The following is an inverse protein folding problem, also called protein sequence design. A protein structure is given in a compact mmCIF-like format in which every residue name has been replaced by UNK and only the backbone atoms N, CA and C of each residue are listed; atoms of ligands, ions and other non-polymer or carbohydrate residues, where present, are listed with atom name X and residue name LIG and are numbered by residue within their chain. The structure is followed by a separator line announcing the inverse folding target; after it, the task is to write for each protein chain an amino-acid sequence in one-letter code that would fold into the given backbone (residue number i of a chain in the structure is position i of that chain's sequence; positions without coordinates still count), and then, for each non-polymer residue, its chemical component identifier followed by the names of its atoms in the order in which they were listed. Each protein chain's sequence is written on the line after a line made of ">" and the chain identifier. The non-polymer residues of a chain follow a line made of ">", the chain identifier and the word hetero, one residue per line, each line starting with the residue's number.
data_IF_930202963650
#
_entry.id   IF_930202963650
#
_cell.length_a   1.000
_cell.length_b   1.000
_cell.length_c   1.000
_cell.angle_alpha   90.00
_cell.angle_beta   90.00
_cell.angle_gamma   90.00
#
_symmetry.space_group_name_H-M   'P 1'
#
loop_
_entity.id
_entity.type
_entity.pdbx_description
1 polymer ?
#
# COMPACT_ATOMS: atom_id res chain seq x y z
N UNK A 1 -14.34 -5.28 -2.28
CA UNK A 1 -14.46 -4.75 -3.48
C UNK A 1 -13.41 -5.07 -4.23
N UNK A 2 -13.63 -5.64 -5.68
CA UNK A 2 -13.42 -6.07 -6.39
C UNK A 2 -12.63 -5.22 -7.33
N UNK A 3 -11.54 -5.46 -8.09
CA UNK A 3 -10.92 -3.96 -9.09
C UNK A 3 -10.46 -4.98 -10.08
N UNK A 4 -11.05 -4.44 -11.38
CA UNK A 4 -10.82 -4.62 -12.70
C UNK A 4 -9.29 -4.15 -13.03
N UNK A 5 -8.54 -4.57 -13.71
CA UNK A 5 -7.56 -3.97 -13.92
C UNK A 5 -7.26 -4.68 -15.56
N UNK A 6 -6.50 -3.91 -16.61
CA UNK A 6 -6.52 -4.35 -17.68
C UNK A 6 -5.51 -6.00 -18.04
N UNK A 7 -5.33 -6.34 -16.98
CA UNK A 7 -4.44 -8.03 -17.22
C UNK A 7 -5.25 -8.85 -16.33
N UNK A 8 -6.23 -8.80 -15.68
CA UNK A 8 -7.11 -9.57 -15.04
C UNK A 8 -8.04 -9.14 -13.71
N UNK A 9 -8.94 -9.81 -12.91
CA UNK A 9 -9.45 -9.11 -12.19
C UNK A 9 -8.51 -9.59 -10.99
N UNK A 10 -8.23 -7.91 -10.40
CA UNK A 10 -7.10 -8.34 -9.21
C UNK A 10 -8.50 -8.25 -7.66
N UNK A 11 -8.57 -9.15 -7.32
CA UNK A 11 -9.38 -8.95 -6.16
C UNK A 11 -8.92 -8.52 -4.93
N UNK A 12 -9.40 -7.42 -4.42
CA UNK A 12 -8.94 -6.78 -3.31
C UNK A 12 -10.35 -6.56 -1.90
N UNK A 13 -8.97 -7.17 -0.74
CA UNK A 13 -10.53 -6.98 0.51
C UNK A 13 -9.64 -6.16 1.68
N UNK A 14 -10.40 -4.69 2.21
CA UNK A 14 -10.12 -4.19 3.02
C UNK A 14 -10.32 -4.28 3.77
N UNK A 15 -10.41 -4.81 5.47
CA UNK A 15 -10.96 -4.97 6.46
C UNK A 15 -10.28 -3.53 7.54
N UNK A 16 -11.28 -2.70 7.64
CA UNK A 16 -10.49 -1.50 8.63
C UNK A 16 -11.55 -1.43 9.63
N UNK A 17 -10.90 -1.00 10.73
CA UNK A 17 -12.16 -0.66 12.24
C UNK A 17 -10.53 0.11 12.98
N UNK A 18 -11.09 0.74 14.37
CA UNK A 18 -10.60 1.16 14.91
C UNK A 18 -11.07 0.17 16.38
N UNK A 19 -10.11 0.09 17.12
CA UNK A 19 -10.63 0.23 18.33
C UNK A 19 -11.07 -1.42 19.01
N UNK A 20 -11.19 -2.35 17.96
CA UNK A 20 -11.80 -3.39 17.82
C UNK A 20 -10.55 -4.17 17.89
N UNK A 21 -10.71 -5.43 18.92
CA UNK A 21 -9.96 -6.43 18.92
C UNK A 21 -10.18 -7.84 17.74
N UNK A 22 -9.09 -8.29 16.66
CA UNK A 22 -9.49 -9.31 15.88
C UNK A 22 -8.48 -10.30 16.11
N UNK A 23 -9.10 -11.46 15.95
CA UNK A 23 -8.89 -12.42 16.34
C UNK A 23 -8.19 -13.26 14.82
N UNK A 24 -6.84 -13.80 15.24
CA UNK A 24 -6.79 -14.50 14.13
C UNK A 24 -6.04 -14.21 13.07
N UNK A 25 -5.78 -12.82 12.67
CA UNK A 25 -4.98 -12.22 11.65
C UNK A 25 -3.91 -10.98 12.28
N UNK A 26 -3.20 -10.64 11.84
CA UNK A 26 -2.17 -9.95 12.09
C UNK A 26 -2.90 -8.21 11.50
N UNK A 27 -2.71 -7.07 11.83
CA UNK A 27 -2.97 -6.06 11.47
C UNK A 27 -1.85 -6.19 10.07
N UNK A 28 -1.75 -5.81 8.63
CA UNK A 28 -1.18 -5.95 7.80
C UNK A 28 -1.50 -5.99 6.49
N UNK A 29 -0.82 -6.39 5.42
CA UNK A 29 -1.37 -6.17 3.86
C UNK A 29 -0.70 -7.73 3.32
N UNK A 30 -1.42 -8.16 2.56
CA UNK A 30 -1.47 -9.90 2.12
C UNK A 30 -1.32 -9.65 0.63
N UNK A 31 -0.25 -10.00 -0.03
CA UNK A 31 -0.43 -9.91 -1.62
C UNK A 31 -0.36 -11.76 -2.28
N UNK A 32 -1.46 -11.68 -2.89
CA UNK A 32 -1.71 -13.65 -3.29
C UNK A 32 -0.97 -13.86 -4.03
N UNK A 33 -0.07 -14.80 -5.18
CA UNK A 33 0.05 -14.63 -6.17
C UNK A 33 0.31 -16.11 -6.43
N UNK A 34 0.32 -16.51 -7.68
CA UNK A 34 1.19 -17.89 -7.95
C UNK A 34 2.34 -18.99 -7.10
N UNK A 35 3.26 -17.61 -6.99
CA UNK A 35 4.38 -18.59 -6.21
C UNK A 35 4.15 -18.40 -4.93
N UNK A 36 3.16 -17.40 -4.47
CA UNK A 36 3.29 -18.06 -2.71
C UNK A 36 2.77 -16.46 -1.90
N UNK A 37 2.35 -16.19 -1.13
CA UNK A 37 1.80 -15.12 -0.07
C UNK A 37 3.09 -14.17 0.23
N UNK A 38 3.07 -12.82 0.10
CA UNK A 38 3.77 -11.62 0.33
C UNK A 38 2.74 -10.87 1.75
N UNK A 39 3.49 -10.98 2.73
CA UNK A 39 2.57 -9.98 3.61
C UNK A 39 3.68 -8.95 4.33
N UNK A 40 3.04 -8.00 4.79
CA UNK A 40 3.64 -6.63 5.18
C UNK A 40 3.10 -6.93 6.65
N UNK A 41 3.79 -6.80 7.65
CA UNK A 41 3.09 -6.63 9.40
C UNK A 41 2.93 -5.35 9.66
N UNK A 42 2.35 -4.61 10.58
CA UNK A 42 1.51 -3.64 10.30
C UNK A 42 1.30 -2.52 9.59
N UNK A 43 0.00 -2.61 9.04
CA UNK A 43 -0.50 -1.66 8.22
C UNK A 43 0.20 -0.44 7.83
N UNK A 44 0.54 0.35 8.21
CA UNK A 44 1.17 1.54 8.72
C UNK A 44 2.58 2.01 9.07
N UNK A 45 3.04 0.93 10.16
CA UNK A 45 4.01 0.97 10.60
C UNK A 45 5.71 0.54 9.84
N UNK A 46 5.15 -0.95 9.34
CA UNK A 46 5.64 -2.02 8.11
C UNK A 46 6.98 -2.30 9.05
N UNK A 47 6.40 -3.28 9.77
CA UNK A 47 8.03 -3.88 10.24
C UNK A 47 8.45 -5.19 10.19
N UNK A 48 7.81 -5.99 9.26
CA UNK A 48 8.56 -7.29 8.76
C UNK A 48 7.94 -6.94 7.08
N UNK A 49 8.43 -7.67 6.30
CA UNK A 49 7.98 -8.24 5.22
C UNK A 49 8.52 -10.10 5.12
N UNK A 50 7.26 -10.39 4.88
CA UNK A 50 7.47 -11.74 4.89
C UNK A 50 7.16 -12.48 3.30
N UNK A 51 7.44 -13.59 3.20
CA UNK A 51 6.89 -14.28 2.24
C UNK A 51 6.89 -15.89 2.34
N UNK A 52 5.78 -16.59 1.75
CA UNK A 52 5.39 -17.97 2.24
C UNK A 52 5.30 -18.43 1.13
N UNK A 53 6.44 -19.48 0.74
CA UNK A 53 5.90 -20.26 -1.01
C UNK A 53 4.66 -21.32 -0.64
N UNK A 54 4.58 -20.94 -2.16
CA UNK A 54 3.13 -21.90 -2.60
C UNK A 54 3.21 -23.58 -2.19
N UNK A 55 2.77 -24.27 -1.41
CA UNK A 55 3.15 -25.27 -0.87
C UNK A 55 3.99 -25.34 0.44
N UNK A 56 4.55 -24.49 0.52
CA UNK A 56 5.38 -24.62 1.31
C UNK A 56 5.02 -23.93 3.09
N UNK A 57 5.36 -24.27 4.34
CA UNK A 57 4.85 -24.36 5.41
C UNK A 57 5.89 -23.47 5.87
N UNK A 58 6.66 -23.53 5.45
CA UNK A 58 7.85 -22.21 6.08
C UNK A 58 7.56 -20.38 5.61
N UNK A 59 7.76 -19.71 6.47
CA UNK A 59 7.41 -18.56 6.27
C UNK A 59 8.85 -17.84 6.45
N UNK A 60 9.25 -17.30 5.21
CA UNK A 60 10.66 -16.77 5.28
C UNK A 60 10.63 -15.39 5.71
N UNK A 61 11.25 -14.30 6.74
CA UNK A 61 11.35 -13.18 6.81
C UNK A 61 12.38 -12.26 5.82
N UNK A 62 11.81 -11.60 4.88
CA UNK A 62 12.78 -10.94 3.91
C UNK A 62 12.98 -9.27 4.24
N UNK A 63 14.10 -9.25 4.50
CA UNK A 63 15.09 -7.42 4.64
C UNK A 63 14.27 -6.76 3.94
N UNK A 64 13.89 -5.59 4.34
CA UNK A 64 13.93 -4.26 3.31
C UNK A 64 14.71 -3.85 2.64
N UNK A 65 14.84 -4.04 1.03
CA UNK A 65 15.41 -4.01 0.17
C UNK A 65 16.07 -2.27 0.43
N UNK A 66 17.76 -2.54 0.19
CA UNK A 66 18.57 -1.05 0.85
C UNK A 66 18.17 -0.03 0.00
N UNK A 67 17.66 -0.27 -1.52
CA UNK A 67 17.37 0.79 -2.51
C UNK A 67 16.11 1.39 -2.61
N UNK A 68 14.81 0.91 -1.40
CA UNK A 68 14.00 1.15 -0.99
C UNK A 68 13.89 2.56 0.05
N UNK A 69 15.03 1.89 1.10
CA UNK A 69 15.33 2.73 2.59
C UNK A 69 16.00 3.96 1.59
N UNK A 70 17.08 3.73 0.79
CA UNK A 70 17.56 4.99 0.44
C UNK A 70 16.94 5.84 -0.28
N UNK A 71 15.74 5.85 -0.54
CA UNK A 71 14.79 6.48 -1.33
C UNK A 71 14.26 7.71 -0.56
N UNK A 72 14.31 7.45 0.59
CA UNK A 72 13.24 7.77 2.27
C UNK A 72 14.58 9.19 2.81
N UNK A 73 14.38 10.09 2.97
CA UNK A 73 15.19 11.04 3.52
C UNK A 73 15.53 10.48 5.07
N UNK A 74 16.77 10.19 5.64
CA UNK A 74 16.68 9.87 6.87
C UNK A 74 16.94 10.94 8.09
N UNK A 75 15.53 11.92 8.11
CA UNK A 75 15.40 13.29 8.60
C UNK A 75 14.60 12.88 10.26
N UNK A 76 14.63 11.78 10.27
CA UNK A 76 13.85 11.43 11.80
C UNK A 76 13.19 9.66 11.95
N UNK A 77 12.24 9.13 12.37
CA UNK A 77 11.11 7.85 12.09
C UNK A 77 10.84 7.93 10.60
N UNK A 78 9.80 6.71 10.87
CA UNK A 78 9.66 6.33 9.84
C UNK A 78 7.95 7.59 8.93
N UNK A 79 7.85 8.00 9.70
CA UNK A 79 6.93 8.97 9.54
C UNK A 79 7.50 10.09 8.80
N UNK A 80 8.52 10.87 9.38
CA UNK A 80 9.00 12.45 8.81
C UNK A 80 9.50 12.02 7.41
N UNK A 81 10.13 10.68 7.81
CA UNK A 81 10.95 10.27 6.26
C UNK A 81 10.01 10.25 5.30
N UNK A 82 8.73 9.62 5.23
CA UNK A 82 8.25 8.90 3.97
C UNK A 82 7.42 10.36 4.06
N UNK A 83 6.78 11.44 4.54
CA UNK A 83 6.43 12.97 4.49
C UNK A 83 7.31 13.92 4.07
N UNK A 84 8.89 13.56 4.39
CA UNK A 84 9.90 14.39 3.56
C UNK A 84 10.07 13.78 2.08
N UNK A 85 10.10 12.82 2.05
CA UNK A 85 10.21 11.57 0.31
C UNK A 85 8.66 12.62 -0.14
N UNK A 86 7.77 12.64 0.30
CA UNK A 86 6.85 13.32 -0.66
C UNK A 86 6.88 14.89 -1.07
N UNK A 87 7.27 15.34 -0.10
CA UNK A 87 7.63 16.80 0.16
C UNK A 87 8.64 17.15 -1.10
N UNK A 88 9.61 16.62 -1.01
CA UNK A 88 10.79 16.47 -1.86
C UNK A 88 10.19 16.36 -3.36
N UNK A 89 9.73 14.94 -3.68
CA UNK A 89 9.02 14.59 -5.16
C UNK A 89 8.27 15.93 -5.63
N UNK A 90 7.21 16.36 -4.39
CA UNK A 90 6.28 17.41 -5.13
C UNK A 90 6.96 18.59 -5.41
N UNK A 91 8.11 19.11 -4.58
CA UNK A 91 8.69 20.41 -4.90
C UNK A 91 10.12 20.31 -6.74
N UNK A 92 10.53 18.91 -6.84
CA UNK A 92 10.92 18.74 -7.23
C UNK A 92 9.92 18.66 -9.40
N UNK A 93 8.95 18.05 -9.36
CA UNK A 93 7.83 18.27 -9.84
C UNK A 93 7.62 19.21 -10.61
N UNK A 94 7.20 20.25 -9.67
CA UNK A 94 7.21 21.51 -9.23
C UNK A 94 8.33 22.49 -10.10
N UNK A 95 9.31 22.35 -10.18
CA UNK A 95 10.58 22.81 -10.60
C UNK A 95 10.89 22.03 -12.44
N UNK A 96 10.21 21.05 -12.54
CA UNK A 96 10.10 20.24 -13.98
C UNK A 96 11.88 19.76 -13.52
N UNK A 97 12.16 19.02 -12.41
CA UNK A 97 13.17 18.12 -12.52
C UNK A 97 12.49 17.26 -12.34
N UNK A 98 13.39 15.95 -12.92
CA UNK A 98 13.18 14.35 -12.87
C UNK A 98 12.79 14.14 -11.19
N UNK A 99 11.53 13.27 -11.03
CA UNK A 99 10.78 13.01 -9.68
C UNK A 99 10.68 11.37 -9.92
N UNK A 100 10.57 10.78 -8.92
CA UNK A 100 9.98 9.37 -9.08
C UNK A 100 8.41 9.44 -8.92
N UNK A 101 8.12 8.56 -9.45
CA UNK A 101 6.41 8.30 -9.27
C UNK A 101 5.88 8.52 -8.07
N UNK A 102 5.48 9.79 -7.96
CA UNK A 102 4.66 10.37 -6.39
C UNK A 102 2.95 9.95 -6.10
N UNK A 103 2.41 10.03 -5.05
CA UNK A 103 1.04 10.42 -4.82
C UNK A 103 0.82 11.83 -5.30
N UNK A 104 -0.41 11.94 -6.40
CA UNK A 104 -0.43 13.48 -6.80
C UNK A 104 -1.94 13.60 -6.63
N UNK A 105 -2.46 15.11 -6.99
CA UNK A 105 -3.70 15.27 -6.72
C UNK A 105 -4.49 14.56 -7.33
N UNK A 106 -4.23 13.89 -8.65
CA UNK A 106 -4.83 12.91 -9.53
C UNK A 106 -5.61 11.87 -8.64
N UNK A 107 -4.73 11.34 -8.28
CA UNK A 107 -4.36 9.88 -7.10
C UNK A 107 -5.30 10.32 -5.49
N UNK A 108 -4.96 11.47 -5.16
CA UNK A 108 -6.23 11.84 -4.01
C UNK A 108 -7.41 12.09 -4.90
N UNK A 109 -7.95 12.77 -5.88
CA UNK A 109 -8.65 12.43 -5.93
C UNK A 109 -10.01 11.22 -6.20
N UNK A 110 -9.06 10.53 -7.00
CA UNK A 110 -9.36 8.96 -7.32
C UNK A 110 -9.33 8.23 -5.67
N UNK A 111 -8.85 8.49 -4.67
CA UNK A 111 -9.16 7.77 -3.35
C UNK A 111 -10.51 8.53 -3.24
N UNK A 112 -10.92 9.73 -2.75
CA UNK A 112 -12.23 10.20 -1.89
C UNK A 112 -13.12 9.79 -3.04
N UNK A 113 -13.09 9.42 -4.33
CA UNK A 113 -14.03 8.74 -5.23
C UNK A 113 -14.38 7.39 -4.65
N UNK A 114 -13.30 6.87 -4.55
CA UNK A 114 -13.48 5.21 -3.85
C UNK A 114 -14.16 5.14 -2.19
N UNK A 115 -13.33 5.89 -1.46
CA UNK A 115 -14.31 6.57 -0.44
C UNK A 115 -15.50 7.08 0.03
N UNK A 116 -16.04 7.41 -0.91
CA UNK A 116 -17.56 7.86 -1.21
C UNK A 116 -18.48 6.55 -1.65
N UNK A 117 -17.81 6.14 -2.51
CA UNK A 117 -18.52 4.71 -2.86
C UNK A 117 -18.68 3.92 -1.88
N UNK A 118 -17.85 3.66 -0.81
CA UNK A 118 -17.55 2.46 -0.05
C UNK A 118 -19.35 3.37 1.06
N UNK A 119 -18.78 4.39 1.25
CA UNK A 119 -19.98 5.10 2.46
C UNK A 119 -21.64 5.11 2.36
N UNK A 120 -21.42 5.40 0.74
CA UNK A 120 -22.94 5.05 0.34
C UNK A 120 -23.34 3.79 0.19
N UNK A 121 -22.54 2.93 -0.15
CA UNK A 121 -22.67 1.29 -0.41
C UNK A 121 -23.32 0.92 -1.57
N UNK A 122 -23.48 1.56 -2.88
CA UNK A 122 -24.22 1.00 -3.75
C UNK A 122 -24.24 -0.10 -4.55
N UNK A 123 -23.49 -1.10 -3.54
CA UNK A 123 -23.07 -2.14 -4.67
C UNK A 123 -21.96 -1.75 -5.30
N UNK A 124 -21.78 -2.35 -6.40
CA UNK A 124 -20.67 -2.33 -7.70
C UNK A 124 -20.62 -1.13 -8.19
N UNK A 125 -19.49 -0.73 -8.07
CA UNK A 125 -19.20 0.71 -8.39
C UNK A 125 -17.95 0.82 -9.35
N UNK A 126 -18.00 1.71 -10.71
CA UNK A 126 -16.61 1.44 -11.23
C UNK A 126 -15.90 2.81 -10.83
N UNK A 127 -15.00 3.12 -10.75
CA UNK A 127 -14.09 4.06 -10.32
C UNK A 127 -13.17 4.83 -11.47
N UNK A 128 -12.85 5.67 -11.48
CA UNK A 128 -11.93 6.41 -12.70
C UNK A 128 -10.63 5.73 -12.50
N UNK A 129 -10.47 6.22 -13.61
CA UNK A 129 -8.59 5.26 -14.49
C UNK A 129 -7.56 6.76 -14.27
#
# INVERSE_FOLDING_TARGET
>A
MQWQTNQGEIQTTIVYGWGQPMTGQNNGMYFYGQQGTLSVDRMFCGQGISFQPAGGEQIEVLPLPLRLKDQVPAVGDFIPNRWCALARDFVADIQEKASSNYLTFRDGWRYQVAIEAIRQSPGWTELPL
#
